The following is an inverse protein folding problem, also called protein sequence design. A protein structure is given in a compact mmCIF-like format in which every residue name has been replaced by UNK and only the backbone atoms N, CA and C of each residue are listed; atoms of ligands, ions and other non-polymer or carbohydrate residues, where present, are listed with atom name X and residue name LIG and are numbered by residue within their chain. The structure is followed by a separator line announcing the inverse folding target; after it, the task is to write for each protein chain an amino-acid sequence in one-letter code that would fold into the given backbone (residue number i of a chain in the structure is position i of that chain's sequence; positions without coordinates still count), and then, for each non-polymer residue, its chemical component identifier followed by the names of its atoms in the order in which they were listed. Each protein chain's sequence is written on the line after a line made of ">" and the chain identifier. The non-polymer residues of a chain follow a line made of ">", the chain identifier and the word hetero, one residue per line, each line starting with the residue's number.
data_IF_050636436134
#
_entry.id   IF_050636436134
#
_cell.length_a   1.000
_cell.length_b   1.000
_cell.length_c   1.000
_cell.angle_alpha   90.00
_cell.angle_beta   90.00
_cell.angle_gamma   90.00
#
_symmetry.space_group_name_H-M   'P 1'
#
loop_
_entity.id
_entity.type
_entity.pdbx_description
1 polymer ?
#
# COMPACT_ATOMS: atom_id res chain seq x y z
N UNK A 1 -8.18 -4.75 12.15
CA UNK A 1 -9.32 -4.56 13.61
C UNK A 1 -9.67 -3.55 14.02
N UNK A 2 -9.01 -2.57 13.75
CA UNK A 2 -10.18 -0.88 13.62
C UNK A 2 -11.03 -0.30 12.82
N UNK A 3 -11.30 -1.31 11.62
CA UNK A 3 -12.05 -0.95 10.67
C UNK A 3 -11.65 -0.14 9.36
N UNK A 4 -10.45 0.11 9.61
CA UNK A 4 -10.25 0.76 8.07
C UNK A 4 -10.22 -0.10 7.00
N UNK A 5 -10.56 0.96 5.65
CA UNK A 5 -11.29 0.86 4.87
C UNK A 5 -10.59 0.88 3.40
N UNK A 6 -9.76 1.92 3.96
CA UNK A 6 -8.65 2.69 2.70
C UNK A 6 -7.65 2.60 3.82
N UNK A 7 -5.76 2.90 3.62
CA UNK A 7 -4.83 3.06 3.92
C UNK A 7 -4.28 3.69 3.06
N UNK A 8 -4.10 5.28 4.03
CA UNK A 8 -3.24 6.34 3.27
C UNK A 8 -1.63 6.18 3.32
N UNK A 9 -1.05 5.70 2.87
CA UNK A 9 0.30 5.63 2.79
C UNK A 9 1.64 6.50 2.14
N UNK A 10 1.82 8.21 2.45
CA UNK A 10 2.42 8.97 2.26
C UNK A 10 3.83 8.93 2.60
N UNK A 11 5.10 8.81 1.49
CA UNK A 11 6.03 8.19 0.85
C UNK A 11 6.76 9.13 0.57
N UNK A 12 8.46 9.10 0.91
CA UNK A 12 9.68 9.56 0.26
C UNK A 12 10.90 8.16 0.24
N UNK A 13 10.02 7.83 -0.85
CA UNK A 13 10.86 6.46 -1.14
C UNK A 13 12.09 6.67 -2.18
N UNK A 14 12.93 6.53 -2.44
CA UNK A 14 14.17 6.84 -3.65
C UNK A 14 14.18 5.75 -4.48
N UNK A 15 14.73 5.76 -5.34
CA UNK A 15 14.59 5.06 -6.59
C UNK A 15 15.98 4.29 -6.13
N UNK A 16 15.86 3.01 -6.76
CA UNK A 16 17.56 2.25 -5.99
C UNK A 16 17.28 0.04 -5.79
N UNK A 17 17.34 0.06 -4.26
CA UNK A 17 17.99 -1.00 -4.04
C UNK A 17 16.37 -1.44 -3.71
N UNK A 18 15.68 -0.75 -2.83
CA UNK A 18 14.29 -0.74 -2.64
C UNK A 18 13.05 -0.64 -3.45
N UNK A 19 13.25 -0.32 -4.83
CA UNK A 19 12.12 0.13 -5.68
C UNK A 19 11.36 -0.54 -5.83
N UNK A 20 11.59 -1.94 -6.52
CA UNK A 20 10.92 -2.46 -6.71
C UNK A 20 9.95 -3.35 -5.39
N UNK A 21 10.34 -3.29 -4.15
CA UNK A 21 9.40 -3.13 -3.06
C UNK A 21 7.84 -2.51 -2.85
N UNK A 22 7.98 -1.28 -3.79
CA UNK A 22 6.50 -0.41 -4.07
C UNK A 22 5.92 -1.19 -4.63
N UNK A 23 5.69 -1.56 -5.34
CA UNK A 23 4.28 -2.51 -5.77
C UNK A 23 4.49 -4.13 -5.69
N UNK A 24 5.19 -4.66 -4.80
CA UNK A 24 4.93 -5.93 -3.83
C UNK A 24 4.28 -5.52 -2.14
N UNK A 25 5.24 -4.42 -1.99
CA UNK A 25 4.53 -4.97 -0.26
C UNK A 25 2.95 -4.19 0.18
N UNK A 26 2.92 -3.10 -0.69
CA UNK A 26 1.48 -2.35 -0.55
C UNK A 26 0.06 -3.16 -1.04
N UNK A 27 0.42 -3.81 -2.30
CA UNK A 27 -0.73 -4.79 -2.37
C UNK A 27 -0.95 -5.87 -1.66
N UNK A 28 0.56 -6.93 -1.21
CA UNK A 28 0.47 -7.64 -0.73
C UNK A 28 0.06 -7.53 1.14
N UNK A 29 -0.12 -6.12 1.35
CA UNK A 29 -0.74 -5.50 2.82
C UNK A 29 -2.26 -4.92 2.40
N UNK A 30 -1.91 -5.03 1.31
CA UNK A 30 -3.90 -4.62 0.68
C UNK A 30 -5.01 -6.13 0.66
N UNK A 31 -4.14 -7.04 0.52
CA UNK A 31 -4.88 -8.39 0.50
C UNK A 31 -4.72 -8.95 1.59
N UNK A 32 -4.04 -8.78 2.13
CA UNK A 32 -3.96 -9.61 3.95
C UNK A 32 -4.78 -8.79 4.79
N UNK A 33 -5.30 -7.49 4.59
CA UNK A 33 -6.15 -6.98 5.40
C UNK A 33 -7.28 -6.76 4.71
N UNK A 34 -7.76 -6.98 3.70
CA UNK A 34 -8.87 -7.21 2.66
C UNK A 34 -9.62 -5.16 3.04
N UNK A 35 -8.40 -4.19 2.60
CA UNK A 35 -8.77 -3.19 2.23
C UNK A 35 -7.88 -1.98 1.37
N UNK A 36 -8.23 -1.11 0.80
CA UNK A 36 -7.53 -0.32 0.10
C UNK A 36 -6.54 -0.04 0.50
N UNK A 37 -5.56 0.49 -0.11
CA UNK A 37 -4.17 1.77 -0.37
C UNK A 37 -4.31 2.37 -1.05
N UNK A 38 -3.54 3.65 -1.04
CA UNK A 38 -3.29 4.67 -1.72
C UNK A 38 -2.19 5.18 -1.07
N UNK A 39 -1.18 4.31 -2.10
CA UNK A 39 0.34 4.81 -1.90
C UNK A 39 0.95 5.96 -2.80
N UNK A 40 1.28 6.66 -1.54
CA UNK A 40 1.68 8.08 -2.07
C UNK A 40 2.94 8.91 -2.12
N UNK A 41 3.86 8.44 -3.39
CA UNK A 41 5.19 8.93 -3.02
C UNK A 41 5.58 10.03 -3.88
N UNK A 42 6.52 10.78 -3.27
CA UNK A 42 7.42 11.89 -3.88
C UNK A 42 7.65 11.56 -5.20
N UNK A 43 7.83 12.81 -6.26
CA UNK A 43 8.36 12.72 -7.59
C UNK A 43 9.39 13.76 -7.25
N UNK A 44 10.98 13.56 -8.07
CA UNK A 44 11.77 14.33 -8.51
C UNK A 44 13.07 14.41 -7.69
N UNK A 45 13.65 15.13 -8.03
CA UNK A 45 14.98 15.13 -6.92
C UNK A 45 14.94 16.80 -6.26
N UNK A 46 15.21 16.71 -5.15
CA UNK A 46 15.63 18.15 -4.15
C UNK A 46 16.92 18.57 -4.17
N UNK A 47 17.09 19.59 -5.07
CA UNK A 47 18.37 20.63 -4.14
C UNK A 47 18.49 21.26 -3.25
N UNK A 48 19.78 21.54 -2.69
CA UNK A 48 21.15 21.11 -3.13
C UNK A 48 20.70 20.18 -2.15
N UNK A 49 20.51 19.59 -1.61
CA UNK A 49 20.39 17.95 -0.97
C UNK A 49 20.91 16.74 -1.79
N UNK A 50 20.42 16.72 -2.72
CA UNK A 50 20.64 15.69 -3.59
C UNK A 50 20.78 14.38 -3.51
N UNK A 51 20.02 13.99 -2.02
CA UNK A 51 19.48 12.75 -1.32
C UNK A 51 18.79 11.36 -2.30
N UNK A 52 19.39 11.61 -3.64
CA UNK A 52 18.64 10.57 -4.96
C UNK A 52 16.96 10.95 -5.50
N UNK A 53 17.13 9.90 -6.24
CA UNK A 53 16.13 10.79 -7.37
C UNK A 53 14.82 9.72 -6.80
N UNK A 54 13.68 10.90 -6.39
CA UNK A 54 12.33 9.89 -5.78
C UNK A 54 11.32 9.80 -7.03
N UNK A 55 11.36 8.56 -7.34
CA UNK A 55 10.62 8.03 -8.40
C UNK A 55 8.74 7.99 -8.63
N UNK A 56 8.51 8.73 -7.83
CA UNK A 56 6.96 8.59 -8.16
C UNK A 56 6.13 7.62 -8.06
N UNK A 57 5.33 7.44 -8.78
CA UNK A 57 4.91 6.06 -9.06
C UNK A 57 3.60 6.13 -8.09
N UNK A 58 3.14 6.82 -7.63
CA UNK A 58 2.31 6.70 -6.71
C UNK A 58 0.80 6.09 -7.41
N UNK A 59 0.05 5.08 -6.23
CA UNK A 59 -1.00 4.35 -7.59
C UNK A 59 -2.07 4.26 -5.91
N UNK A 60 -3.29 3.58 -6.16
CA UNK A 60 -4.38 2.62 -5.91
C UNK A 60 -4.06 1.34 -6.06
N UNK A 61 -4.60 0.47 -5.09
CA UNK A 61 -4.41 -0.86 -5.01
C UNK A 61 -5.34 -1.15 -4.53
N UNK A 62 -6.20 -1.95 -4.79
CA UNK A 62 -7.68 -2.70 -4.31
C UNK A 62 -7.54 -3.65 -3.12
N UNK A 63 -8.52 -4.30 -2.67
CA UNK A 63 -8.14 -5.64 -1.61
C UNK A 63 -7.43 -6.37 -2.20
N UNK A 64 -7.98 -6.95 -3.33
CA UNK A 64 -7.17 -7.81 -3.87
C UNK A 64 -5.84 -7.60 -4.98
N UNK A 65 -5.16 -7.01 -4.46
CA UNK A 65 -4.25 -6.38 -4.89
C UNK A 65 -3.98 -5.73 -6.17
N UNK A 66 -4.96 -5.75 -6.81
CA UNK A 66 -4.59 -5.24 -7.96
C UNK A 66 -4.33 -3.79 -8.20
N UNK A 67 -3.89 -2.97 -8.61
CA UNK A 67 -3.37 -1.59 -8.83
C UNK A 67 -4.13 -1.41 -10.05
N UNK A 68 -5.64 -0.33 -9.43
CA UNK A 68 -7.02 0.56 -9.86
C UNK A 68 -6.61 2.17 -11.00
N UNK A 69 -5.00 2.18 -10.30
CA UNK A 69 -5.25 3.59 -10.84
C UNK A 69 -3.39 3.90 -10.46
N UNK A 70 -2.46 4.14 -11.28
CA UNK A 70 -1.30 4.26 -11.36
C UNK A 70 -0.77 5.69 -11.52
N UNK A 71 0.30 6.70 -10.56
CA UNK A 71 0.63 7.74 -11.36
C UNK A 71 1.87 7.98 -12.14
N UNK A 72 2.44 9.04 -12.96
CA UNK A 72 3.43 8.99 -13.73
C UNK A 72 4.90 9.12 -12.62
N UNK A 73 5.83 8.64 -12.62
CA UNK A 73 7.15 8.15 -12.36
C UNK A 73 7.76 10.28 -12.00
N UNK A 74 7.69 10.45 -13.40
CA UNK A 74 8.58 11.56 -13.32
C UNK A 74 8.02 12.87 -13.83
N UNK A 75 6.83 12.92 -12.64
CA UNK A 75 5.90 14.61 -12.19
C UNK A 75 4.99 14.63 -11.05
N UNK A 76 4.68 15.63 -10.71
CA UNK A 76 3.86 16.23 -10.04
C UNK A 76 2.64 15.68 -10.83
N UNK A 77 1.49 14.96 -10.07
CA UNK A 77 0.00 14.94 -10.56
C UNK A 77 -0.76 14.54 -9.62
N UNK A 78 -2.22 15.11 -10.07
CA UNK A 78 -3.12 14.52 -8.59
C UNK A 78 -3.55 13.53 -9.32
N UNK A 79 -3.22 12.23 -8.71
CA UNK A 79 -4.32 10.90 -9.29
C UNK A 79 -5.80 10.81 -8.31
N UNK A 80 -6.71 10.15 -9.77
CA UNK A 80 -8.04 9.98 -8.78
C UNK A 80 -8.36 8.55 -9.01
N UNK A 81 -9.03 8.25 -8.47
CA UNK A 81 -9.82 7.22 -8.47
C UNK A 81 -11.18 6.41 -8.04
N UNK A 82 -12.11 5.87 -8.97
CA UNK A 82 -13.23 5.40 -8.49
C UNK A 82 -13.18 3.91 -7.35
N UNK A 83 -13.37 3.86 -6.05
CA UNK A 83 -13.03 2.35 -5.15
C UNK A 83 -14.77 1.98 -4.90
N UNK A 84 -14.59 1.01 -5.01
CA UNK A 84 -15.61 0.17 -4.65
C UNK A 84 -15.80 -0.48 -3.76
N UNK A 85 -16.53 0.35 -2.41
CA UNK A 85 -16.03 -0.20 -1.45
C UNK A 85 -16.74 -1.42 -0.72
N UNK A 86 -17.88 -1.86 -1.69
CA UNK A 86 -18.38 -3.36 -1.55
C UNK A 86 -17.15 -4.31 -1.40
N UNK A 87 -16.40 -4.22 -2.52
CA UNK A 87 -15.17 -5.26 -2.63
C UNK A 87 -14.40 -5.53 -1.64
N UNK A 88 -14.43 -4.36 0.14
CA UNK A 88 -13.47 -4.99 0.93
C UNK A 88 -14.83 -6.20 1.66
N UNK A 89 -16.09 -6.04 1.93
CA UNK A 89 -17.05 -7.26 2.38
C UNK A 89 -16.54 -8.31 1.81
N UNK A 90 -16.72 -8.52 0.41
CA UNK A 90 -15.97 -9.41 -0.80
C UNK A 90 -15.72 -10.58 -0.66
N UNK A 91 -14.15 -9.61 -0.76
CA UNK A 91 -12.66 -10.01 -0.58
C UNK A 91 -12.77 -10.93 1.24
N UNK A 92 -13.28 -9.76 2.18
CA UNK A 92 -13.31 -10.23 3.60
C UNK A 92 -14.20 -11.86 3.85
N UNK A 93 -15.54 -11.84 3.49
CA UNK A 93 -16.18 -13.01 2.96
C UNK A 93 -15.26 -14.00 2.73
N UNK A 94 -15.32 -13.71 1.57
CA UNK A 94 -13.97 -15.03 0.90
C UNK A 94 -12.24 -15.49 1.72
N UNK A 95 -11.54 -14.54 1.61
CA UNK A 95 -10.54 -14.56 2.32
C UNK A 95 -10.56 -14.27 4.09
N UNK A 96 -11.17 -14.95 4.97
CA UNK A 96 -11.11 -14.71 6.71
C UNK A 96 -10.04 -14.55 7.08
N UNK A 97 -8.80 -14.09 6.54
CA UNK A 97 -7.59 -14.05 7.87
C UNK A 97 -7.78 -13.79 8.56
N UNK A 98 -8.51 -13.09 9.29
CA UNK A 98 -8.63 -12.06 10.52
C UNK A 98 -8.91 -13.18 11.47
N UNK A 99 -10.21 -14.00 11.44
CA UNK A 99 -11.35 -15.13 11.68
C UNK A 99 -9.99 -16.12 11.89
N UNK A 100 -9.09 -16.35 11.07
CA UNK A 100 -7.96 -17.61 10.84
C UNK A 100 -7.14 -17.46 11.97
N UNK A 101 -6.71 -15.92 12.52
CA UNK A 101 -5.67 -15.96 13.45
C UNK A 101 -5.75 -16.91 14.76
N UNK A 102 -4.36 -16.90 14.95
CA UNK A 102 -4.00 -17.42 16.13
C UNK A 102 -3.23 -16.58 17.20
N UNK A 103 -3.85 -15.41 17.86
CA UNK A 103 -3.02 -14.52 18.60
C UNK A 103 -3.10 -15.73 19.90
N UNK A 104 -2.82 -16.62 20.66
CA UNK A 104 -2.94 -17.55 21.49
C UNK A 104 -1.34 -18.31 21.13
N UNK A 105 -1.26 -18.66 19.99
CA UNK A 105 0.48 -19.01 19.36
C UNK A 105 1.29 -17.77 19.44
N UNK A 106 1.07 -16.59 19.47
CA UNK A 106 2.05 -15.27 18.89
C UNK A 106 3.03 -14.98 19.93
N UNK A 107 1.91 -15.39 21.14
CA UNK A 107 3.30 -14.71 22.38
C UNK A 107 4.96 -14.97 22.21
N UNK A 108 5.83 -15.92 21.57
CA UNK A 108 7.28 -15.73 21.74
C UNK A 108 7.59 -14.63 20.64
N UNK A 109 6.31 -14.37 19.96
CA UNK A 109 6.98 -12.84 18.77
C UNK A 109 6.37 -11.72 19.04
N UNK A 110 6.09 -11.53 20.41
CA UNK A 110 5.96 -10.25 21.36
C UNK A 110 6.32 -10.52 22.12
N UNK A 111 6.99 -11.07 23.19
CA UNK A 111 7.42 -11.69 24.46
C UNK A 111 8.35 -12.40 24.14
N UNK A 112 9.76 -11.97 23.72
CA UNK A 112 11.02 -12.82 23.22
C UNK A 112 11.73 -13.40 24.58
#
# INVERSE_FOLDING_TARGET
>A
MHGAEILFSPSATAAGLSEHLWKIEQPAHAVANGYFIAAINRAGVELPWNIGEFYGASYFCNPRGEIVAEAYRDKDEVLTAGLDLDQIAEVRKTWQFFRDRRPDLYGPLVNP
#
